data_IF_408363488155
#
_entry.id   IF_408363488155
#
_cell.length_a   1.000
_cell.length_b   1.000
_cell.length_c   1.000
_cell.angle_alpha   90.00
_cell.angle_beta   90.00
_cell.angle_gamma   90.00
#
_symmetry.space_group_name_H-M   'P 1'
#
loop_
_entity.id
_entity.type
_entity.pdbx_description
1 polymer ?
#
# COMPACT_ATOMS: atom_id res chain seq x y z
N UNK A 1 -42.63 -33.47 -29.98
CA UNK A 1 -42.48 -32.79 -30.70
C UNK A 1 -42.50 -31.20 -29.34
N UNK A 2 -41.89 -30.08 -29.54
CA UNK A 2 -41.45 -29.16 -29.01
C UNK A 2 -42.96 -28.61 -28.62
N UNK A 3 -42.83 -28.17 -26.77
CA UNK A 3 -43.87 -27.51 -26.11
C UNK A 3 -43.14 -26.25 -26.25
N UNK A 4 -43.37 -25.33 -26.77
CA UNK A 4 -43.29 -23.69 -26.83
C UNK A 4 -43.80 -22.89 -25.34
N UNK A 5 -42.98 -22.67 -24.75
CA UNK A 5 -43.59 -22.00 -23.43
C UNK A 5 -43.20 -20.17 -23.62
N UNK A 6 -43.45 -19.34 -24.61
CA UNK A 6 -43.58 -18.09 -24.46
C UNK A 6 -44.06 -17.29 -23.22
N UNK A 7 -43.69 -16.70 -22.10
CA UNK A 7 -43.97 -15.94 -21.66
C UNK A 7 -44.02 -14.27 -21.87
N UNK A 8 -45.19 -13.72 -21.82
CA UNK A 8 -45.45 -13.01 -22.73
C UNK A 8 -44.96 -11.21 -21.35
N UNK A 9 -45.33 -9.86 -21.96
CA UNK A 9 -44.59 -8.66 -21.89
C UNK A 9 -44.50 -8.66 -20.43
N UNK A 10 -43.61 -8.78 -19.37
CA UNK A 10 -43.22 -7.64 -18.48
C UNK A 10 -43.69 -6.29 -17.92
N UNK A 11 -45.05 -5.84 -17.81
CA UNK A 11 -45.39 -4.81 -17.42
C UNK A 11 -44.70 -4.57 -15.72
N UNK A 12 -44.13 -3.48 -16.51
CA UNK A 12 -43.34 -2.67 -15.48
C UNK A 12 -44.29 -2.36 -14.20
N UNK A 13 -44.35 -2.31 -12.99
CA UNK A 13 -45.31 -1.72 -11.98
C UNK A 13 -44.87 -0.26 -12.08
N UNK A 14 -45.23 0.69 -12.42
CA UNK A 14 -45.19 2.35 -11.88
C UNK A 14 -45.81 2.38 -10.69
N UNK A 15 -45.42 2.72 -9.50
CA UNK A 15 -45.36 3.42 -8.39
C UNK A 15 -43.81 3.34 -7.66
N UNK A 16 -43.62 4.72 -7.38
CA UNK A 16 -43.23 5.71 -5.76
C UNK A 16 -43.05 6.59 -6.44
N UNK A 17 -44.21 7.37 -5.31
CA UNK A 17 -43.77 8.74 -5.57
C UNK A 17 -43.16 9.15 -4.02
N UNK A 18 -42.07 10.23 -4.13
CA UNK A 18 -41.09 10.32 -2.94
C UNK A 18 -42.66 11.02 -1.98
N UNK A 19 -42.68 10.77 -0.56
CA UNK A 19 -43.56 11.64 0.39
C UNK A 19 -42.42 12.64 0.76
N UNK A 20 -43.43 13.88 0.53
CA UNK A 20 -42.75 15.59 1.03
C UNK A 20 -42.57 15.38 2.58
N UNK A 21 -41.50 15.71 3.16
CA UNK A 21 -41.56 16.59 4.28
C UNK A 21 -41.96 15.93 5.57
N UNK A 22 -41.76 15.62 6.72
CA UNK A 22 -41.46 15.64 7.94
C UNK A 22 -40.40 15.07 8.75
N UNK A 23 -40.06 15.77 9.93
CA UNK A 23 -38.28 15.14 10.69
C UNK A 23 -38.70 13.91 11.30
N UNK A 24 -37.71 12.85 11.06
CA UNK A 24 -37.04 12.52 11.72
C UNK A 24 -35.99 12.17 12.35
N UNK A 25 -35.61 12.22 13.68
CA UNK A 25 -34.51 11.83 14.31
C UNK A 25 -33.38 10.90 13.65
N UNK A 26 -32.21 10.97 13.01
CA UNK A 26 -31.30 10.07 12.92
C UNK A 26 -30.96 9.63 14.05
N UNK A 27 -30.79 8.31 14.24
CA UNK A 27 -29.61 7.87 15.29
C UNK A 27 -28.00 8.42 15.16
N UNK A 28 -27.43 8.65 16.10
CA UNK A 28 -26.23 9.78 16.09
C UNK A 28 -25.32 8.05 15.83
N UNK A 29 -25.23 7.67 14.65
CA UNK A 29 -23.89 7.28 14.06
C UNK A 29 -22.70 7.83 14.80
N UNK A 30 -22.26 8.02 15.73
CA UNK A 30 -20.81 8.16 15.77
C UNK A 30 -19.55 7.91 14.86
N UNK A 31 -19.72 9.00 13.93
CA UNK A 31 -18.57 8.68 13.36
C UNK A 31 -17.48 9.11 13.94
N UNK A 32 -16.93 7.71 14.28
CA UNK A 32 -15.47 8.18 14.65
C UNK A 32 -15.10 8.78 13.44
N UNK A 33 -14.87 9.78 13.20
CA UNK A 33 -13.44 10.46 12.65
C UNK A 33 -12.40 9.81 13.12
N UNK A 34 -12.36 9.05 12.89
CA UNK A 34 -10.38 8.87 12.78
C UNK A 34 -10.13 9.71 11.56
N UNK A 35 -10.28 10.57 11.89
CA UNK A 35 -8.83 11.82 10.83
C UNK A 35 -7.39 10.59 11.51
N UNK A 36 -7.58 9.80 10.83
CA UNK A 36 -6.33 10.35 9.83
C UNK A 36 -5.71 10.86 9.32
N UNK A 37 -5.35 11.71 9.77
CA UNK A 37 -4.61 13.32 9.60
C UNK A 37 -3.69 12.24 8.19
N UNK A 38 -4.37 12.62 7.11
CA UNK A 38 -3.53 12.53 6.23
C UNK A 38 -2.33 13.57 6.19
N UNK A 39 -1.07 13.47 6.83
CA UNK A 39 -0.19 14.42 7.49
C UNK A 39 0.44 14.75 5.73
N UNK A 40 -0.13 15.22 5.30
CA UNK A 40 0.27 15.78 3.74
C UNK A 40 1.16 17.14 3.89
N UNK A 41 2.33 16.45 4.41
CA UNK A 41 3.55 17.37 4.43
C UNK A 41 4.68 16.54 5.20
N UNK A 42 5.14 15.84 4.29
CA UNK A 42 6.72 15.24 4.46
C UNK A 42 6.91 14.66 2.97
N UNK A 43 6.73 15.62 2.12
CA UNK A 43 7.28 15.70 0.75
C UNK A 43 6.23 14.88 -0.56
N UNK A 44 6.38 14.91 -2.08
CA UNK A 44 6.28 13.87 -2.29
C UNK A 44 7.37 12.80 -2.64
N UNK A 45 7.46 12.68 -1.17
CA UNK A 45 9.48 12.12 -0.75
C UNK A 45 9.31 10.32 -1.04
N UNK A 46 8.13 9.53 -1.23
CA UNK A 46 8.12 8.27 -1.16
C UNK A 46 8.33 7.18 -1.98
N UNK A 47 8.26 8.60 -3.34
CA UNK A 47 7.95 8.31 -5.03
C UNK A 47 9.50 7.82 -5.58
N UNK A 48 10.13 6.46 -6.18
CA UNK A 48 10.93 5.89 -7.19
C UNK A 48 10.98 6.72 -7.80
N UNK A 49 10.19 7.75 -8.37
CA UNK A 49 10.86 8.52 -9.44
C UNK A 49 11.89 8.75 -10.16
N UNK A 50 12.22 8.47 -11.26
CA UNK A 50 13.68 8.77 -12.01
C UNK A 50 14.78 8.01 -11.38
N UNK A 51 14.43 7.44 -10.58
CA UNK A 51 15.72 5.95 -9.83
C UNK A 51 16.02 5.15 -11.30
N UNK A 52 17.20 4.49 -11.40
CA UNK A 52 17.61 3.90 -12.12
C UNK A 52 17.54 2.06 -11.82
N UNK A 53 17.34 1.38 -12.15
CA UNK A 53 17.02 0.21 -11.68
C UNK A 53 17.85 -0.39 -10.95
N UNK A 54 19.07 -0.34 -11.04
CA UNK A 54 19.98 -0.43 -9.45
C UNK A 54 19.79 -0.14 -8.62
N UNK A 55 19.35 1.75 -8.32
CA UNK A 55 19.14 2.24 -7.51
C UNK A 55 17.44 1.81 -6.62
N UNK A 56 16.88 1.27 -7.63
CA UNK A 56 15.67 0.64 -6.92
C UNK A 56 15.75 -1.22 -6.56
N UNK A 57 16.69 -1.44 -7.44
CA UNK A 57 17.53 -2.84 -6.50
C UNK A 57 18.20 -2.30 -5.46
N UNK A 58 18.50 -1.40 -4.82
CA UNK A 58 19.41 -1.01 -3.56
C UNK A 58 18.06 -0.59 -2.56
N UNK A 59 17.14 0.08 -3.48
CA UNK A 59 15.77 0.76 -2.50
C UNK A 59 15.55 -0.72 -1.91
N UNK A 60 14.83 -1.80 -2.95
CA UNK A 60 14.65 -3.10 -2.36
C UNK A 60 14.62 -3.68 -1.39
N UNK A 61 16.54 -3.74 -1.67
CA UNK A 61 17.21 -4.47 -0.05
C UNK A 61 17.06 -3.97 1.07
N UNK A 62 16.92 -2.49 0.96
CA UNK A 62 16.87 -1.54 2.53
C UNK A 62 15.08 -2.37 2.58
N UNK A 63 14.12 -1.90 1.61
CA UNK A 63 12.74 -2.43 2.46
C UNK A 63 12.45 -3.65 2.89
N UNK A 64 13.32 -5.17 2.63
CA UNK A 64 13.74 -6.05 2.85
C UNK A 64 14.21 -5.97 4.31
N UNK A 65 14.89 -5.16 4.82
CA UNK A 65 15.78 -5.34 6.09
C UNK A 65 15.02 -4.51 6.51
N UNK A 66 14.27 -3.77 6.28
CA UNK A 66 13.59 -2.57 7.32
C UNK A 66 12.34 -3.50 7.98
N UNK A 67 11.69 -4.49 7.14
CA UNK A 67 10.66 -6.08 7.43
C UNK A 67 11.74 -6.32 8.44
N UNK A 68 12.60 -7.12 8.63
CA UNK A 68 13.31 -8.01 8.69
C UNK A 68 13.38 -7.47 10.48
N UNK A 69 13.91 -5.78 10.11
CA UNK A 69 14.50 -5.56 11.82
C UNK A 69 12.98 -5.05 12.92
N UNK A 70 11.69 -4.44 11.75
CA UNK A 70 10.83 -3.44 12.24
C UNK A 70 9.45 -4.43 11.94
N UNK A 71 9.55 -5.37 11.22
CA UNK A 71 8.09 -5.89 10.72
C UNK A 71 7.26 -4.65 10.21
N UNK A 72 7.58 -3.71 9.58
CA UNK A 72 6.81 -2.43 9.45
C UNK A 72 6.14 -2.42 7.87
N UNK A 73 5.67 -3.92 6.90
CA UNK A 73 5.57 -3.79 6.00
C UNK A 73 4.16 -5.41 6.46
N UNK A 74 2.88 -4.70 5.98
CA UNK A 74 1.78 -5.77 5.78
C UNK A 74 1.75 -5.97 4.44
N UNK A 75 2.77 -6.80 3.66
CA UNK A 75 2.93 -7.07 2.43
C UNK A 75 3.39 -8.51 2.18
N UNK A 76 2.22 -9.24 1.86
CA UNK A 76 3.00 -10.69 1.57
C UNK A 76 4.15 -11.15 0.31
N UNK A 77 4.42 -10.15 -0.51
CA UNK A 77 5.10 -10.12 -1.19
C UNK A 77 6.51 -9.98 -0.50
N UNK A 78 6.63 -9.01 0.05
CA UNK A 78 7.60 -8.93 1.35
C UNK A 78 8.31 -10.05 1.76
N UNK A 79 6.92 -10.71 2.84
CA UNK A 79 7.17 -11.66 3.20
C UNK A 79 7.53 -12.76 2.54
N UNK A 80 7.34 -13.22 1.29
CA UNK A 80 8.06 -13.89 0.57
C UNK A 80 9.36 -13.88 0.18
N UNK A 81 9.92 -12.60 -0.13
CA UNK A 81 10.92 -11.99 -0.42
C UNK A 81 12.18 -12.08 0.36
N UNK A 82 11.52 -12.27 1.79
CA UNK A 82 12.49 -12.52 3.05
C UNK A 82 12.41 -14.06 3.10
N UNK A 83 11.31 -14.82 2.90
CA UNK A 83 11.55 -16.31 3.02
C UNK A 83 12.24 -16.82 2.20
N UNK A 84 12.62 -16.14 0.55
CA UNK A 84 13.56 -16.36 0.06
C UNK A 84 14.73 -16.06 0.46
N UNK A 85 15.51 -15.66 0.97
CA UNK A 85 16.98 -15.30 1.48
C UNK A 85 17.24 -14.21 0.63
N UNK A 86 18.32 -14.83 -0.12
CA UNK A 86 19.49 -14.21 -0.97
C UNK A 86 18.82 -13.87 -2.17
N UNK A 87 18.00 -14.91 -2.31
CA UNK A 87 17.08 -15.24 -3.96
C UNK A 87 15.65 -14.15 -3.62
N UNK A 88 15.48 -13.36 -2.37
CA UNK A 88 14.46 -12.10 -2.69
C UNK A 88 14.73 -10.85 -3.21
N UNK A 89 15.98 -10.70 -3.23
CA UNK A 89 16.31 -9.50 -4.12
C UNK A 89 15.86 -9.86 -5.29
N UNK A 90 15.69 -10.95 -6.38
CA UNK A 90 15.46 -11.49 -7.94
C UNK A 90 13.86 -11.17 -7.70
N UNK A 91 13.18 -10.94 -6.25
CA UNK A 91 11.57 -10.95 -6.28
C UNK A 91 11.17 -9.42 -6.66
N UNK A 92 11.86 -8.75 -6.72
CA UNK A 92 12.18 -7.12 -6.80
C UNK A 92 10.67 -7.16 -7.52
N UNK A 93 9.61 -6.17 -7.03
CA UNK A 93 8.68 -5.80 -8.09
C UNK A 93 8.97 -4.64 -9.44
N UNK A 94 8.13 -4.59 -9.85
CA UNK A 94 7.76 -3.22 -9.94
C UNK A 94 7.51 -1.80 -9.43
N UNK A 95 8.24 -0.71 -10.19
CA UNK A 95 7.83 0.40 -9.50
C UNK A 95 6.93 0.98 -8.64
N UNK A 96 5.79 0.72 -9.38
CA UNK A 96 4.33 1.31 -8.98
C UNK A 96 4.32 0.49 -8.05
N UNK A 97 4.47 -1.07 -7.73
CA UNK A 97 4.34 -1.50 -6.31
C UNK A 97 5.15 -1.21 -4.83
N UNK A 98 6.52 -0.77 -5.47
CA UNK A 98 7.55 -0.27 -4.65
C UNK A 98 6.91 1.32 -3.86
N UNK A 99 6.16 2.10 -5.11
CA UNK A 99 6.12 3.06 -4.45
C UNK A 99 4.65 2.86 -3.32
N UNK A 100 3.65 2.02 -3.57
CA UNK A 100 2.72 1.31 -3.12
C UNK A 100 2.90 1.01 -1.39
N UNK A 101 3.99 0.57 -1.50
CA UNK A 101 4.77 -0.48 -0.40
C UNK A 101 5.73 0.29 0.88
N UNK A 102 6.07 1.71 0.10
CA UNK A 102 6.51 2.74 0.22
C UNK A 102 5.35 3.64 1.59
N UNK A 103 4.60 3.57 1.01
CA UNK A 103 3.27 4.34 1.30
C UNK A 103 2.80 3.78 2.48
N UNK A 104 2.56 1.81 2.98
CA UNK A 104 2.04 1.13 3.24
C UNK A 104 2.94 0.72 4.89
N UNK A 105 4.00 1.66 4.74
CA UNK A 105 4.92 1.45 6.21
C UNK A 105 3.87 2.23 7.29
N UNK A 106 4.30 0.90 8.49
CA UNK A 106 3.82 1.19 9.59
C UNK A 106 4.39 0.91 10.48
N UNK A 107 4.11 2.38 11.96
CA UNK A 107 5.05 2.36 13.12
C UNK A 107 6.52 1.82 13.18
N UNK A 108 7.00 2.72 11.80
CA UNK A 108 8.58 2.09 11.28
C UNK A 108 9.52 3.35 12.29
N UNK A 109 10.24 3.37 13.33
CA UNK A 109 11.20 4.15 14.24
C UNK A 109 11.53 5.20 13.45
N UNK A 110 12.31 6.25 14.03
CA UNK A 110 12.66 7.00 13.27
C UNK A 110 14.10 6.57 12.28
N UNK A 111 15.14 5.86 13.34
CA UNK A 111 15.97 5.24 12.65
C UNK A 111 15.92 4.71 11.18
N UNK A 112 14.88 3.94 11.40
CA UNK A 112 14.33 2.96 9.92
C UNK A 112 13.98 4.17 8.48
N UNK A 113 13.15 5.09 9.30
CA UNK A 113 12.76 6.04 8.64
C UNK A 113 13.74 6.79 7.92
N UNK A 114 14.95 7.46 8.23
CA UNK A 114 16.25 7.88 8.07
C UNK A 114 16.79 7.29 6.97
N UNK A 115 16.77 5.21 7.16
CA UNK A 115 17.35 4.90 6.03
C UNK A 115 16.62 4.24 5.06
N UNK A 116 15.57 4.21 5.25
CA UNK A 116 14.33 4.67 4.06
C UNK A 116 14.80 5.15 2.93
N UNK A 117 14.75 6.86 3.63
CA UNK A 117 14.80 8.33 2.97
C UNK A 117 15.89 8.62 2.24
N UNK A 118 16.74 7.68 2.80
CA UNK A 118 18.29 7.96 2.55
C UNK A 118 18.43 7.37 0.68
N UNK A 119 17.69 6.37 0.82
CA UNK A 119 17.71 5.81 -0.81
C UNK A 119 16.67 6.65 -1.42
N UNK A 120 15.52 7.35 -0.89
CA UNK A 120 14.29 7.99 -1.89
C UNK A 120 14.86 9.15 -2.14
N UNK A 121 16.17 9.70 -1.16
CA UNK A 121 16.24 11.38 -0.92
C UNK A 121 17.55 10.95 -1.47
N UNK A 122 18.95 10.55 -2.38
CA UNK A 122 19.74 10.78 -2.17
C UNK A 122 21.05 12.05 -1.91
N UNK A 123 20.53 13.34 -1.39
CA UNK A 123 20.60 14.13 -1.27
C UNK A 123 21.82 13.88 0.33
N UNK A 124 21.16 13.00 0.85
CA UNK A 124 22.16 12.80 2.22
C UNK A 124 23.09 11.78 2.21
N UNK A 125 24.50 12.69 2.56
CA UNK A 125 25.60 11.78 2.63
C UNK A 125 25.72 10.61 3.64
N UNK A 126 25.56 9.75 3.42
CA UNK A 126 26.01 8.51 4.66
C UNK A 126 26.07 6.60 3.69
N UNK A 127 27.14 6.52 3.53
CA UNK A 127 27.77 5.36 2.54
C UNK A 127 27.36 3.96 3.96
N UNK A 128 26.85 3.57 4.42
CA UNK A 128 26.74 2.41 5.25
C UNK A 128 27.23 1.03 4.09
N UNK A 129 27.60 0.19 4.42
CA UNK A 129 27.81 -0.73 3.13
C UNK A 129 27.85 -1.98 4.24
N UNK A 130 26.11 -2.41 4.29
CA UNK A 130 25.42 -3.49 4.98
C UNK A 130 25.49 -5.06 4.57
N UNK A 131 26.07 -5.62 5.79
CA UNK A 131 26.52 -7.15 5.24
C UNK A 131 25.30 -8.02 5.67
N UNK A 132 24.26 -7.74 5.49
CA UNK A 132 23.16 -8.61 6.68
C UNK A 132 22.92 -10.16 5.46
N UNK A 133 23.10 -10.25 4.29
CA UNK A 133 22.96 -11.62 4.01
C UNK A 133 24.82 -12.41 3.91
N UNK A 134 24.95 -12.06 5.05
CA UNK A 134 26.43 -13.28 5.04
C UNK A 134 26.03 -14.48 5.74
N UNK A 135 25.76 -15.34 5.02
CA UNK A 135 25.29 -16.46 5.43
C UNK A 135 27.15 -16.59 6.14
N UNK A 136 27.08 -17.41 7.57
CA UNK A 136 28.05 -18.25 8.29
C UNK A 136 27.94 -19.64 8.09
#
# INVERSE_FOLDING_TARGET
MYRENHPGPLSLPSMWSPPSDEAIPLPKQSHHDNHRSRQASTCSERSCEGMSLDETRELWRCMLELQLRYGCYNSTRIDMAIDAGECGVDLMPNRFIIDTLNESVIDLPDEGRELLNRYLCPSSPTKQKWKFWKKD
#
